data_IF_226030049499
#
_entry.id   IF_226030049499
#
_cell.length_a   1.000
_cell.length_b   1.000
_cell.length_c   1.000
_cell.angle_alpha   90.00
_cell.angle_beta   90.00
_cell.angle_gamma   90.00
#
_symmetry.space_group_name_H-M   'P 1'
#
loop_
_entity.id
_entity.type
_entity.pdbx_description
1 polymer ?
#
# COMPACT_ATOMS: atom_id res chain seq x y z
N UNK A 1 7.57 -8.44 -14.37
CA UNK A 1 8.23 -8.20 -12.82
C UNK A 1 7.05 -8.88 -11.76
N UNK A 2 7.37 -9.52 -10.83
CA UNK A 2 6.87 -10.68 -10.14
C UNK A 2 7.28 -10.10 -8.49
N UNK A 3 6.12 -9.44 -8.06
CA UNK A 3 5.67 -9.41 -6.56
C UNK A 3 6.14 -10.38 -5.41
N UNK A 4 6.30 -10.17 -4.16
CA UNK A 4 6.47 -10.97 -3.60
C UNK A 4 4.92 -11.35 -3.33
N UNK A 5 4.45 -12.57 -2.29
CA UNK A 5 3.41 -12.56 -2.13
C UNK A 5 2.53 -11.86 -0.99
N UNK A 6 3.41 -11.45 0.11
CA UNK A 6 3.32 -10.57 0.85
C UNK A 6 2.92 -9.52 0.23
N UNK A 7 3.87 -8.79 -0.74
CA UNK A 7 4.01 -7.45 -1.44
C UNK A 7 2.61 -7.47 -2.49
N UNK A 8 2.77 -8.40 -2.98
CA UNK A 8 1.01 -8.70 -4.34
C UNK A 8 -0.08 -8.53 -3.27
N UNK A 9 -0.25 -9.04 -1.98
CA UNK A 9 -1.38 -9.10 -0.99
C UNK A 9 -1.76 -7.72 -0.66
N UNK A 10 -0.79 -6.45 -0.07
CA UNK A 10 -1.10 -5.02 -0.33
C UNK A 10 -1.70 -4.96 -1.63
N UNK A 11 -0.95 -4.78 -2.48
CA UNK A 11 -1.61 -4.14 -3.42
C UNK A 11 -2.55 -4.64 -3.94
N UNK A 12 -3.39 -6.10 -3.49
CA UNK A 12 -4.46 -6.47 -4.23
C UNK A 12 -5.29 -5.24 -3.13
N UNK A 13 -5.01 -5.36 -1.75
CA UNK A 13 -5.72 -4.56 -0.77
C UNK A 13 -5.88 -3.41 -1.59
N UNK A 14 -5.07 -2.60 -2.47
CA UNK A 14 -5.19 -1.35 -2.50
C UNK A 14 -6.61 -1.12 -3.59
N UNK A 15 -6.20 -2.16 -4.50
CA UNK A 15 -6.75 -2.18 -5.78
C UNK A 15 -8.62 -2.67 -5.24
N UNK A 16 -8.71 -2.90 -4.43
CA UNK A 16 -10.16 -3.35 -4.12
C UNK A 16 -10.83 -2.34 -3.06
N UNK A 17 -9.97 -1.55 -2.67
CA UNK A 17 -10.22 -0.66 -2.10
C UNK A 17 -10.37 1.06 -2.86
N UNK A 18 -10.32 1.32 -3.89
CA UNK A 18 -10.04 2.22 -4.87
C UNK A 18 -8.87 2.83 -5.29
N UNK A 19 -7.55 2.08 -4.74
CA UNK A 19 -6.48 2.64 -4.87
C UNK A 19 -5.90 3.26 -3.73
N UNK A 20 -6.49 3.77 -2.38
CA UNK A 20 -5.52 4.24 -1.63
C UNK A 20 -6.84 3.32 -0.48
N UNK A 21 -5.64 3.93 0.38
CA UNK A 21 -5.61 3.53 1.85
C UNK A 21 -4.47 3.74 3.21
N UNK A 22 -4.82 3.95 3.88
CA UNK A 22 -4.00 4.84 4.95
C UNK A 22 -2.69 3.36 4.93
N UNK A 23 -1.59 3.68 5.59
CA UNK A 23 -1.01 2.91 6.44
C UNK A 23 -1.04 1.83 7.17
N UNK A 24 -2.36 2.64 8.57
CA UNK A 24 -2.89 1.88 9.57
C UNK A 24 -3.88 0.93 9.25
N UNK A 25 -5.05 1.26 7.92
CA UNK A 25 -5.86 0.66 7.63
C UNK A 25 -5.34 -0.79 6.89
N UNK A 26 -3.95 -0.89 5.97
CA UNK A 26 -3.63 -1.97 5.37
C UNK A 26 -2.79 -2.81 6.65
N UNK A 27 -2.50 -1.96 7.50
CA UNK A 27 -1.37 -3.10 8.58
C UNK A 27 -3.17 -4.05 9.87
N UNK A 28 -4.16 -3.22 9.73
CA UNK A 28 -4.94 -4.11 10.38
C UNK A 28 -5.84 -5.05 9.16
N UNK A 29 -6.01 -4.96 8.10
CA UNK A 29 -6.80 -5.49 7.11
C UNK A 29 -5.54 -6.61 6.85
N UNK A 30 -4.30 -6.99 6.87
CA UNK A 30 -3.62 -7.78 6.10
C UNK A 30 -3.15 -8.27 7.50
N UNK A 31 -3.62 -7.90 8.83
CA UNK A 31 -2.78 -8.84 10.15
C UNK A 31 -1.95 -8.78 10.24
N UNK A 32 -1.13 -7.13 9.83
CA UNK A 32 0.48 -7.36 10.41
C UNK A 32 0.19 -6.36 11.88
N UNK A 33 1.02 -7.21 12.67
CA UNK A 33 0.98 -6.63 14.31
C UNK A 33 1.67 -5.17 14.55
N UNK A 34 2.86 -4.80 13.49
CA UNK A 34 3.54 -3.47 13.60
C UNK A 34 3.08 -3.10 11.70
N UNK A 35 3.78 -1.65 12.28
CA UNK A 35 3.25 -0.55 10.91
C UNK A 35 4.42 -1.43 10.22
N UNK A 36 5.80 -1.40 10.77
CA UNK A 36 6.69 -1.59 9.45
C UNK A 36 6.74 -2.81 8.88
N UNK A 37 6.05 -3.84 8.79
CA UNK A 37 5.64 -5.01 8.34
C UNK A 37 4.92 -4.40 6.87
N UNK A 38 3.59 -3.42 6.80
CA UNK A 38 2.98 -2.73 5.72
C UNK A 38 4.28 -1.57 5.43
N UNK A 39 5.27 -0.81 6.04
CA UNK A 39 6.13 -0.31 5.70
C UNK A 39 6.83 -0.52 4.31
N UNK A 40 7.61 -2.12 5.05
CA UNK A 40 8.37 -3.16 4.03
C UNK A 40 7.68 -3.68 2.76
N UNK A 41 6.81 -3.46 2.23
CA UNK A 41 5.61 -3.53 1.12
C UNK A 41 5.31 -2.40 0.64
N UNK A 42 4.98 -1.60 1.28
CA UNK A 42 4.65 0.03 -0.22
C UNK A 42 6.10 -0.19 -0.12
N UNK A 43 7.40 0.04 0.28
CA UNK A 43 8.31 0.41 -0.34
C UNK A 43 8.49 -0.40 -1.76
N UNK A 44 8.62 -1.53 -1.74
CA UNK A 44 8.18 -2.70 -2.77
C UNK A 44 7.40 -2.03 -3.57
N UNK A 45 6.35 -1.18 -3.10
CA UNK A 45 5.20 -1.01 -4.25
C UNK A 45 6.25 0.32 -5.31
N UNK A 46 6.61 1.23 -3.97
CA UNK A 46 7.18 2.40 -4.52
C UNK A 46 8.45 2.30 -5.32
N UNK A 47 8.86 1.17 -5.03
CA UNK A 47 10.34 0.83 -5.57
C UNK A 47 9.82 0.42 -7.19
N UNK A 48 9.01 -0.28 -7.43
CA UNK A 48 8.43 -0.52 -8.41
C UNK A 48 7.42 0.06 -9.32
N UNK A 49 7.49 1.52 -8.62
CA UNK A 49 6.73 2.45 -9.24
C UNK A 49 4.91 2.39 -9.52
N UNK A 50 4.33 1.22 -8.51
CA UNK A 50 3.19 0.89 -8.87
C UNK A 50 1.99 2.06 -7.41
N UNK A 51 2.86 2.24 -6.66
CA UNK A 51 2.45 3.23 -5.67
C UNK A 51 2.99 4.46 -5.33
N UNK A 52 2.30 5.33 -4.35
CA UNK A 52 3.69 6.46 -4.07
C UNK A 52 2.68 6.32 -2.86
N UNK A 53 3.45 7.28 -1.84
CA UNK A 53 3.18 8.01 -0.70
C UNK A 53 2.79 9.64 -0.47
N UNK A 54 1.66 9.60 0.60
CA UNK A 54 1.38 10.90 0.42
C UNK A 54 0.66 11.06 2.23
N UNK A 55 1.72 12.44 2.25
CA UNK A 55 1.18 12.72 3.77
C UNK A 55 0.37 13.19 3.70
N UNK A 56 -1.02 13.45 4.27
CA UNK A 56 -2.27 14.46 4.81
C UNK A 56 -1.77 14.55 6.17
N UNK A 57 -2.25 16.13 6.50
CA UNK A 57 -2.17 16.33 7.48
C UNK A 57 -4.10 16.55 8.18
N UNK A 58 -4.08 16.03 9.46
CA UNK A 58 -5.70 16.16 9.80
C UNK A 58 -5.61 16.94 11.01
N UNK A 59 -6.92 17.48 10.66
CA UNK A 59 -7.19 18.41 12.15
C UNK A 59 -7.24 18.30 13.28
N UNK A 60 -6.58 18.40 14.12
CA UNK A 60 -7.00 17.46 15.66
C UNK A 60 -6.06 16.28 16.00
N UNK A 61 -5.00 15.73 14.72
CA UNK A 61 -4.32 15.21 14.52
C UNK A 61 -2.71 15.24 14.96
N UNK A 62 -2.20 14.94 16.46
CA UNK A 62 -0.82 14.90 16.23
C UNK A 62 0.13 14.66 14.86
N UNK A 63 -0.21 13.94 14.64
CA UNK A 63 0.93 13.49 13.15
C UNK A 63 -0.32 13.21 11.68
N UNK A 64 0.50 13.47 10.77
CA UNK A 64 -0.03 12.78 9.83
C UNK A 64 -0.32 11.96 9.53
N UNK A 65 -1.32 11.80 8.82
CA UNK A 65 -2.00 10.31 8.46
C UNK A 65 -1.06 10.35 6.78
N UNK A 66 -0.50 8.78 6.64
CA UNK A 66 0.15 8.67 5.45
C UNK A 66 -1.00 7.61 4.81
N UNK A 67 -1.01 8.18 3.67
CA UNK A 67 -1.77 7.19 2.56
C UNK A 67 -0.92 6.61 1.53
N UNK A 68 -1.79 5.61 1.27
CA UNK A 68 -0.77 4.92 -0.18
C UNK A 68 -1.53 4.70 -1.10
N UNK A 69 -1.53 5.53 -2.37
CA UNK A 69 -1.87 6.00 -3.08
C UNK A 69 -1.24 4.38 -4.72
N UNK A 70 -2.18 3.94 -5.21
CA UNK A 70 -1.88 3.54 -6.28
C UNK A 70 -1.69 4.31 -7.54
N UNK A 71 -0.40 4.20 -8.29
CA UNK A 71 0.08 4.83 -9.44
C UNK A 71 -1.26 3.93 -10.76
N UNK A 72 -1.10 4.93 -11.88
CA UNK A 72 -2.13 3.89 -12.90
C UNK A 72 -1.10 2.79 -13.10
N UNK A 73 0.07 2.38 -13.43
CA UNK A 73 0.52 1.30 -12.96
C UNK A 73 -0.04 0.25 -12.51
N UNK A 74 0.17 0.50 -11.16
CA UNK A 74 -0.53 -0.16 -9.77
C UNK A 74 -2.06 -0.74 -9.93
N UNK A 75 -3.00 0.31 -10.45
CA UNK A 75 -3.88 -0.09 -10.50
C UNK A 75 -4.32 -1.11 -11.51
N UNK A 76 -3.55 -1.19 -12.40
CA UNK A 76 -3.99 -1.91 -14.07
C UNK A 76 -2.91 -3.31 -13.84
N UNK A 77 -2.17 -3.55 -13.07
CA UNK A 77 -1.21 -4.33 -12.38
C UNK A 77 -2.12 -5.94 -12.19
N UNK A 78 -1.20 -6.53 -13.06
CA UNK A 78 -1.43 -8.22 -13.19
C UNK A 78 -0.87 -9.25 -12.71
N UNK A 79 -0.66 -10.12 -11.36
CA UNK A 79 1.01 -10.42 -11.44
C UNK A 79 0.58 -11.61 -12.48
N UNK A 80 1.86 -11.94 -13.36
CA UNK A 80 1.48 -13.28 -14.48
C UNK A 80 1.59 -14.66 -12.90
N UNK A 81 1.35 -15.67 -13.44
CA UNK A 81 0.94 -16.79 -12.57
C UNK A 81 2.04 -18.14 -13.50
N UNK A 82 3.22 -18.25 -13.32
CA UNK A 82 3.87 -19.11 -13.89
C UNK A 82 4.60 -19.64 -13.49
#
# INVERSE_FOLDING_TARGET
MKLTEKTFEALEYLQAHGGRATTEEMRVALGCEKIASITGRVNSLVKNELAYREKVEVEGEDKPLTYVQLTDAGLNFVQDEE
#
